data_IF_975689651365
#
_entry.id   IF_975689651365
#
_cell.length_a   1.000
_cell.length_b   1.000
_cell.length_c   1.000
_cell.angle_alpha   90.00
_cell.angle_beta   90.00
_cell.angle_gamma   90.00
#
_symmetry.space_group_name_H-M   'P 1'
#
loop_
_entity.id
_entity.type
_entity.pdbx_description
1 polymer ?
#
# COMPACT_ATOMS: atom_id res chain seq x y z
N UNK A 1 14.12 -16.07 23.76
CA UNK A 1 14.79 -15.05 23.59
C UNK A 1 15.63 -15.41 22.64
N UNK A 2 16.03 -14.20 21.96
CA UNK A 2 16.85 -14.48 20.75
C UNK A 2 17.95 -13.37 20.65
N UNK A 3 19.01 -14.21 21.27
CA UNK A 3 20.03 -13.56 21.36
C UNK A 3 20.78 -12.81 20.20
N UNK A 4 20.77 -11.27 20.48
CA UNK A 4 20.66 -10.70 19.34
C UNK A 4 22.27 -10.03 18.61
N UNK A 5 22.73 -10.48 17.95
CA UNK A 5 24.04 -10.53 17.99
C UNK A 5 24.85 -8.81 17.88
N UNK A 6 25.76 -8.90 18.50
CA UNK A 6 26.55 -7.48 18.96
C UNK A 6 26.77 -6.77 17.45
N UNK A 7 25.69 -5.91 17.51
CA UNK A 7 25.41 -4.84 15.94
C UNK A 7 26.51 -3.56 16.29
N UNK A 8 27.28 -3.55 16.70
CA UNK A 8 28.71 -2.75 16.96
C UNK A 8 29.23 -2.68 15.75
N UNK A 9 29.33 -3.77 15.33
CA UNK A 9 30.65 -3.92 13.93
C UNK A 9 29.80 -3.54 12.37
N UNK A 10 28.74 -3.62 12.52
CA UNK A 10 27.95 -3.52 11.34
C UNK A 10 28.17 -2.27 10.57
N UNK A 11 28.13 -2.31 9.46
CA UNK A 11 27.63 -0.92 8.05
C UNK A 11 26.29 -0.03 8.71
N UNK A 12 26.04 1.05 8.66
CA UNK A 12 24.90 1.60 8.58
C UNK A 12 23.78 0.72 8.06
N UNK A 13 24.04 0.12 6.91
CA UNK A 13 23.14 -0.45 6.03
C UNK A 13 22.67 -1.42 6.40
N UNK A 14 23.69 -2.20 7.13
CA UNK A 14 23.21 -3.33 7.19
C UNK A 14 22.49 -3.75 9.30
N UNK A 15 23.19 -2.54 10.12
CA UNK A 15 22.64 -2.47 10.80
C UNK A 15 21.10 -1.84 10.78
N UNK A 16 20.65 -1.14 9.83
CA UNK A 16 19.10 -0.40 9.32
C UNK A 16 18.47 -1.93 8.69
N UNK A 17 18.90 -2.80 8.18
CA UNK A 17 18.42 -4.36 7.77
C UNK A 17 18.04 -4.83 8.84
N UNK A 18 19.15 -5.51 9.48
CA UNK A 18 18.49 -6.24 11.02
C UNK A 18 17.67 -5.30 11.74
N UNK A 19 17.15 -3.98 11.75
CA UNK A 19 16.00 -3.48 13.00
C UNK A 19 14.79 -3.70 12.10
N UNK A 20 14.99 -3.78 10.78
CA UNK A 20 13.92 -4.08 10.15
C UNK A 20 13.70 -6.11 10.21
N UNK A 21 14.70 -6.37 10.00
CA UNK A 21 14.29 -8.20 10.59
C UNK A 21 13.68 -8.73 12.31
N UNK A 22 14.12 -7.54 12.41
CA UNK A 22 14.50 -7.58 14.70
C UNK A 22 13.02 -7.02 14.61
N UNK A 23 12.15 -6.12 13.90
CA UNK A 23 10.96 -5.34 14.30
C UNK A 23 9.64 -6.62 13.41
N UNK A 24 10.58 -7.03 12.35
CA UNK A 24 9.61 -8.12 11.69
C UNK A 24 9.39 -9.00 12.58
N UNK A 25 10.37 -9.81 12.78
CA UNK A 25 10.35 -11.38 13.72
C UNK A 25 10.22 -11.20 14.85
N UNK A 26 9.96 -9.72 15.84
CA UNK A 26 9.13 -9.50 16.57
C UNK A 26 7.72 -9.50 16.84
N UNK A 27 7.20 -9.20 15.74
CA UNK A 27 5.90 -9.18 15.62
C UNK A 27 5.40 -10.43 14.89
N UNK A 28 6.57 -11.59 14.02
CA UNK A 28 6.00 -13.26 14.17
C UNK A 28 6.30 -14.00 15.45
N UNK A 29 6.18 -13.66 16.66
CA UNK A 29 6.06 -13.90 17.79
C UNK A 29 4.51 -14.77 17.98
N UNK A 30 5.17 -16.45 17.82
CA UNK A 30 3.80 -17.12 17.75
C UNK A 30 2.70 -16.91 18.83
N UNK A 31 2.74 -16.04 20.17
CA UNK A 31 2.11 -15.91 21.36
C UNK A 31 1.03 -15.00 20.70
N UNK A 32 1.24 -13.70 19.86
CA UNK A 32 0.65 -12.72 19.80
C UNK A 32 -0.17 -13.29 18.53
N UNK A 33 -0.01 -14.55 17.40
CA UNK A 33 -0.93 -14.99 16.20
C UNK A 33 -1.49 -15.79 16.66
N UNK A 34 -1.58 -16.44 17.86
CA UNK A 34 -2.58 -17.37 18.07
C UNK A 34 -3.85 -16.52 18.83
N UNK A 35 -4.09 -14.58 19.49
CA UNK A 35 -4.55 -14.31 19.81
C UNK A 35 -5.36 -13.35 18.79
N UNK A 36 -4.73 -13.10 17.94
CA UNK A 36 -5.69 -12.39 16.46
C UNK A 36 -6.34 -13.04 15.85
N UNK A 37 -7.04 -12.44 15.47
CA UNK A 37 -8.09 -12.93 14.60
C UNK A 37 -7.72 -13.11 13.43
N UNK A 38 -7.38 -14.17 12.12
CA UNK A 38 -6.14 -14.79 11.28
C UNK A 38 -6.67 -13.62 10.57
N UNK A 39 -7.56 -13.02 9.99
CA UNK A 39 -7.63 -11.90 9.11
C UNK A 39 -6.57 -11.00 9.45
N UNK A 40 -6.59 -10.08 10.88
CA UNK A 40 -5.84 -9.28 11.20
C UNK A 40 -4.55 -9.63 11.09
N UNK A 41 -4.42 -11.05 11.24
CA UNK A 41 -2.54 -11.40 11.21
C UNK A 41 -2.12 -10.49 9.72
N UNK A 42 -2.88 -11.20 8.69
CA UNK A 42 -2.18 -11.34 7.27
C UNK A 42 -2.21 -9.92 7.12
N UNK A 43 -3.71 -8.85 7.32
CA UNK A 43 -3.33 -7.76 7.11
C UNK A 43 -1.91 -7.07 7.65
N UNK A 44 -1.80 -7.12 9.14
CA UNK A 44 -0.35 -7.08 9.58
C UNK A 44 0.98 -7.19 8.72
N UNK A 45 0.71 -8.44 8.15
CA UNK A 45 2.03 -8.82 7.21
C UNK A 45 1.96 -8.26 6.13
N UNK A 46 1.19 -7.97 5.30
CA UNK A 46 0.75 -7.32 4.07
C UNK A 46 1.07 -6.24 4.24
N UNK A 47 0.63 -4.64 5.20
CA UNK A 47 0.76 -3.46 5.43
C UNK A 47 2.31 -3.10 5.65
N UNK A 48 3.19 -4.16 7.06
CA UNK A 48 4.45 -3.53 6.76
C UNK A 48 5.12 -3.65 5.44
N UNK A 49 5.20 -4.72 4.50
CA UNK A 49 5.63 -5.43 2.93
C UNK A 49 5.13 -3.93 2.55
N UNK A 50 4.15 -3.40 2.55
CA UNK A 50 3.92 -2.74 1.60
C UNK A 50 4.33 -0.66 2.43
N UNK A 51 4.66 -0.79 3.49
CA UNK A 51 5.15 0.12 3.83
C UNK A 51 6.55 0.77 3.34
N UNK A 52 6.91 -0.64 2.71
CA UNK A 52 8.66 -0.43 1.95
C UNK A 52 8.19 -0.12 0.87
N UNK A 53 7.52 -0.40 -0.20
CA UNK A 53 7.04 -0.72 -1.53
C UNK A 53 7.48 0.98 -2.46
N UNK A 54 7.00 2.03 -1.98
CA UNK A 54 7.52 3.15 -2.25
C UNK A 54 8.85 3.62 -2.66
N UNK A 55 9.71 3.53 -1.36
CA UNK A 55 11.21 3.54 -1.82
C UNK A 55 11.87 2.63 -3.22
N UNK A 56 11.42 1.47 -3.18
CA UNK A 56 12.02 0.46 -3.97
C UNK A 56 11.58 0.89 -5.16
N UNK A 57 10.14 1.57 -5.34
CA UNK A 57 9.63 1.92 -6.81
C UNK A 57 10.55 2.82 -7.16
N UNK A 58 10.59 4.23 -6.60
CA UNK A 58 11.58 5.34 -6.96
C UNK A 58 12.50 4.92 -6.89
N UNK A 59 13.53 4.26 -6.13
CA UNK A 59 15.07 3.31 -6.54
C UNK A 59 15.01 2.55 -7.87
N UNK A 60 13.84 1.82 -8.35
CA UNK A 60 14.04 1.31 -9.24
C UNK A 60 13.78 2.17 -10.41
N UNK A 61 12.73 3.17 -10.71
CA UNK A 61 12.67 3.99 -11.57
C UNK A 61 13.80 5.16 -11.79
N UNK A 62 14.88 5.46 -10.43
CA UNK A 62 15.78 6.32 -10.99
C UNK A 62 16.53 5.46 -11.54
N UNK A 63 16.90 4.58 -12.31
CA UNK A 63 17.61 3.44 -13.18
C UNK A 63 17.34 4.14 -14.60
N UNK A 64 16.59 4.84 -15.07
CA UNK A 64 16.22 5.20 -16.21
C UNK A 64 15.37 4.19 -16.88
N UNK A 65 14.29 4.04 -16.32
CA UNK A 65 13.03 2.81 -16.56
C UNK A 65 11.72 3.78 -16.44
N UNK A 66 11.20 3.47 -16.96
CA UNK A 66 9.70 3.73 -17.65
C UNK A 66 8.84 3.42 -16.20
N UNK A 67 7.50 4.52 -15.78
CA UNK A 67 6.40 3.99 -14.98
C UNK A 67 5.64 2.23 -15.03
N UNK A 68 5.39 2.64 -16.68
CA UNK A 68 4.42 1.65 -16.98
C UNK A 68 5.31 0.08 -16.98
N UNK A 69 6.32 0.31 -18.04
CA UNK A 69 7.07 -0.77 -18.56
C UNK A 69 7.61 -1.84 -17.05
N UNK A 70 8.15 -0.98 -15.92
CA UNK A 70 8.44 -0.99 -14.38
C UNK A 70 7.90 -1.84 -14.21
N UNK A 71 6.83 -1.57 -13.90
CA UNK A 71 5.26 -1.58 -13.42
C UNK A 71 4.59 -3.00 -13.98
N UNK A 72 4.95 -3.08 -15.14
CA UNK A 72 3.89 -3.97 -16.29
C UNK A 72 4.79 -5.43 -15.84
N UNK A 73 6.53 -5.26 -16.00
CA UNK A 73 7.78 -6.43 -15.71
C UNK A 73 7.63 -6.98 -14.31
N UNK A 74 7.37 -5.96 -13.29
CA UNK A 74 6.81 -6.14 -11.99
C UNK A 74 5.42 -7.73 -11.37
N UNK A 75 4.66 -7.20 -12.24
CA UNK A 75 3.20 -7.82 -11.91
C UNK A 75 3.34 -8.85 -12.70
N UNK A 76 3.46 -8.64 -14.23
CA UNK A 76 3.46 -9.84 -14.82
C UNK A 76 4.36 -11.03 -14.51
N UNK A 77 5.95 -10.89 -13.84
CA UNK A 77 6.61 -11.80 -13.35
C UNK A 77 6.07 -12.56 -11.90
N UNK A 78 5.09 -11.51 -11.25
CA UNK A 78 4.52 -12.04 -10.21
C UNK A 78 3.11 -13.13 -10.67
N UNK A 79 2.53 -12.59 -11.35
CA UNK A 79 1.45 -13.42 -12.30
C UNK A 79 2.12 -15.07 -12.70
N UNK A 80 3.15 -14.67 -13.11
CA UNK A 80 4.27 -16.23 -13.54
C UNK A 80 4.29 -16.78 -12.41
N UNK A 81 4.70 -16.67 -11.43
CA UNK A 81 5.30 -17.75 -10.12
C UNK A 81 3.95 -17.76 -9.70
N UNK A 82 2.85 -17.20 -9.22
CA UNK A 82 1.62 -17.50 -8.74
C UNK A 82 0.81 -18.17 -9.83
N UNK A 83 0.81 -18.19 -10.78
CA UNK A 83 0.38 -19.34 -11.93
C UNK A 83 0.84 -20.49 -11.61
N UNK A 84 2.40 -20.42 -12.10
CA UNK A 84 3.19 -21.66 -11.56
C UNK A 84 2.66 -22.38 -10.29
N UNK A 85 2.48 -21.92 -9.00
CA UNK A 85 2.16 -22.46 -8.08
C UNK A 85 0.42 -22.95 -8.32
N UNK A 86 -0.13 -22.37 -8.76
CA UNK A 86 -1.73 -22.70 -8.81
C UNK A 86 -2.05 -23.44 -10.20
N UNK A 87 -1.23 -23.69 -10.80
CA UNK A 87 -1.25 -24.37 -11.81
C UNK A 87 -2.00 -25.84 -12.14
N UNK A 88 -1.39 -26.34 -11.13
CA UNK A 88 -1.88 -28.15 -10.63
C UNK A 88 -3.35 -28.01 -9.85
N UNK A 89 -3.80 -26.69 -9.61
CA UNK A 89 -5.47 -27.04 -8.77
C UNK A 89 -6.36 -26.54 -9.80
N UNK A 90 -6.17 -26.52 -10.85
CA UNK A 90 -7.90 -26.61 -11.96
C UNK A 90 -8.99 -25.88 -11.63
N UNK A 91 -7.93 -24.32 -11.16
CA UNK A 91 -9.13 -23.24 -10.36
C UNK A 91 -9.50 -22.40 -11.73
N UNK A 92 -9.28 -22.74 -13.20
CA UNK A 92 -9.31 -21.86 -14.87
C UNK A 92 -10.92 -21.88 -14.84
N UNK A 93 -12.22 -22.77 -14.28
CA UNK A 93 -12.78 -22.51 -14.08
C UNK A 93 -13.87 -21.11 -13.34
N UNK A 94 -13.12 -20.88 -12.17
CA UNK A 94 -13.34 -19.47 -11.52
C UNK A 94 -13.12 -18.47 -11.85
N UNK A 95 -12.67 -17.81 -13.52
CA UNK A 95 -12.22 -16.72 -14.04
C UNK A 95 -13.68 -16.86 -14.71
N UNK A 96 -14.18 -18.12 -15.27
CA UNK A 96 -15.55 -17.75 -16.09
C UNK A 96 -16.80 -17.82 -15.35
N UNK A 97 -17.13 -18.12 -14.36
CA UNK A 97 -17.72 -18.09 -12.90
C UNK A 97 -17.55 -16.76 -12.75
N UNK A 98 -16.80 -16.30 -12.17
CA UNK A 98 -16.42 -14.85 -11.34
C UNK A 98 -15.99 -13.82 -12.63
N UNK A 99 -16.34 -13.46 -13.68
CA UNK A 99 -15.17 -12.74 -14.79
C UNK A 99 -15.91 -11.43 -14.65
N UNK A 100 -16.83 -10.46 -13.90
CA UNK A 100 -16.65 -9.67 -13.86
C UNK A 100 -15.67 -8.98 -12.71
N UNK A 101 -15.51 -10.22 -11.00
CA UNK A 101 -14.52 -9.68 -10.63
C UNK A 101 -13.39 -9.88 -11.27
N UNK A 102 -12.94 -10.49 -11.60
CA UNK A 102 -11.67 -10.64 -12.71
C UNK A 102 -11.52 -9.77 -13.48
N UNK A 103 -12.65 -9.07 -14.30
CA UNK A 103 -12.03 -8.20 -15.07
C UNK A 103 -12.25 -6.66 -14.45
N UNK A 104 -13.16 -6.48 -13.20
CA UNK A 104 -12.64 -5.41 -12.18
C UNK A 104 -10.96 -4.89 -12.13
N UNK A 105 -10.62 -6.11 -11.23
CA UNK A 105 -9.36 -7.00 -10.86
C UNK A 105 -8.36 -6.50 -12.03
N UNK A 106 -8.53 -6.80 -12.85
CA UNK A 106 -7.28 -6.66 -13.92
C UNK A 106 -7.33 -5.26 -14.81
N UNK A 107 -8.68 -4.84 -14.55
CA UNK A 107 -9.06 -3.14 -15.52
C UNK A 107 -9.14 -2.20 -14.98
N UNK A 108 -9.70 -2.29 -13.27
CA UNK A 108 -9.58 -0.76 -12.40
C UNK A 108 -9.09 -1.25 -11.22
N UNK A 109 -8.17 -2.36 -10.77
CA UNK A 109 -6.92 -2.38 -10.00
C UNK A 109 -6.02 -2.39 -10.26
N UNK A 110 -5.68 -3.38 -11.59
CA UNK A 110 -4.19 -3.08 -11.88
C UNK A 110 -4.02 -2.20 -12.84
N UNK A 111 -4.89 -2.07 -13.78
CA UNK A 111 -4.46 -1.20 -15.39
C UNK A 111 -4.52 -0.09 -15.03
N UNK A 112 -5.99 0.81 -14.59
CA UNK A 112 -6.37 1.72 -14.07
C UNK A 112 -5.22 2.01 -12.79
N UNK A 113 -5.86 1.82 -11.31
CA UNK A 113 -4.95 1.95 -10.43
C UNK A 113 -3.65 1.89 -10.15
N UNK A 114 -2.88 0.90 -10.96
CA UNK A 114 -1.01 0.54 -10.46
C UNK A 114 -0.73 1.64 -11.78
N UNK A 115 -1.05 1.93 -12.95
CA UNK A 115 -1.04 3.08 -13.57
C UNK A 115 -0.94 4.55 -12.95
N UNK A 116 -1.97 4.76 -12.65
CA UNK A 116 -1.89 5.92 -11.68
C UNK A 116 -1.39 5.83 -10.72
N UNK A 117 -1.13 5.05 -10.04
CA UNK A 117 0.23 4.72 -9.02
C UNK A 117 1.54 5.04 -8.95
N UNK A 118 2.11 4.33 -10.10
CA UNK A 118 3.23 4.65 -10.44
C UNK A 118 3.75 5.92 -10.92
N UNK A 119 3.19 5.89 -11.82
CA UNK A 119 2.75 7.53 -12.35
C UNK A 119 2.72 8.65 -10.99
N UNK A 120 2.18 8.62 -10.54
CA UNK A 120 1.97 8.85 -8.88
C UNK A 120 2.64 9.25 -7.92
N UNK A 121 3.71 7.93 -8.20
CA UNK A 121 4.95 7.49 -7.37
C UNK A 121 6.58 8.00 -8.32
N UNK A 122 6.37 7.77 -9.61
CA UNK A 122 7.03 9.10 -10.08
C UNK A 122 7.47 10.40 -9.99
N UNK A 123 6.33 11.24 -9.87
CA UNK A 123 5.90 12.84 -10.06
C UNK A 123 6.48 13.09 -8.75
N UNK A 124 6.14 12.61 -7.85
CA UNK A 124 6.60 13.25 -6.18
C UNK A 124 7.77 12.37 -5.70
N UNK A 125 8.39 13.12 -4.11
CA UNK A 125 9.19 11.98 -3.75
C UNK A 125 8.43 10.33 -3.38
N UNK A 126 9.44 9.69 -2.74
CA UNK A 126 8.96 8.47 -1.83
C UNK A 126 8.05 8.34 -0.96
N UNK A 127 8.58 9.75 0.15
CA UNK A 127 8.07 9.89 1.24
C UNK A 127 6.72 10.18 1.11
N UNK A 128 6.08 11.32 0.55
CA UNK A 128 5.16 12.04 -0.27
C UNK A 128 4.51 11.30 -0.70
N UNK A 129 5.03 9.95 -1.31
CA UNK A 129 3.85 8.96 -2.08
C UNK A 129 3.38 8.16 -0.77
N UNK A 130 4.43 7.55 0.02
CA UNK A 130 3.93 6.72 1.32
C UNK A 130 3.11 7.74 2.25
N UNK A 131 3.09 8.83 2.05
CA UNK A 131 2.10 9.78 3.41
C UNK A 131 0.54 9.30 2.77
N UNK A 132 0.62 9.96 1.50
CA UNK A 132 -0.71 9.98 0.69
C UNK A 132 -1.44 8.61 0.29
N UNK A 133 -0.60 7.78 0.31
CA UNK A 133 -1.05 6.25 0.19
C UNK A 133 -1.18 5.47 1.88
N UNK A 134 -0.98 6.63 3.40
CA UNK A 134 -1.72 6.21 4.38
C UNK A 134 -3.07 6.90 4.54
N UNK A 135 -3.11 7.69 3.21
CA UNK A 135 -5.05 8.33 3.43
C UNK A 135 -6.21 6.74 2.81
N UNK A 136 -5.30 5.96 2.57
CA UNK A 136 -6.12 4.81 2.23
C UNK A 136 -7.40 4.74 2.80
N UNK A 137 -7.52 4.24 3.98
CA UNK A 137 -8.33 4.01 5.08
C UNK A 137 -9.73 4.91 5.26
N UNK A 138 -9.48 5.54 4.77
CA UNK A 138 -9.93 6.96 4.91
C UNK A 138 -10.83 7.24 3.76
N UNK A 139 -10.37 7.16 2.90
CA UNK A 139 -10.71 7.21 1.57
C UNK A 139 -11.54 6.09 1.08
N UNK A 140 -11.48 4.54 1.54
CA UNK A 140 -11.50 3.27 1.63
C UNK A 140 -13.61 3.21 2.70
N UNK A 141 -13.23 4.26 3.37
CA UNK A 141 -14.31 4.31 4.06
C UNK A 141 -15.56 5.32 3.69
N UNK A 142 -15.19 6.54 2.78
CA UNK A 142 -15.52 6.98 1.96
C UNK A 142 -16.57 6.15 0.63
N UNK A 143 -15.80 5.64 -0.09
CA UNK A 143 -16.06 4.71 -1.02
C UNK A 143 -16.94 3.85 -0.29
N UNK A 144 -16.80 3.19 1.19
CA UNK A 144 -17.93 2.21 1.65
C UNK A 144 -19.00 2.88 1.70
N UNK A 145 -19.36 4.40 2.26
CA UNK A 145 -20.31 4.62 2.76
C UNK A 145 -21.32 5.14 1.12
N UNK A 146 -20.50 5.71 0.08
CA UNK A 146 -21.21 5.67 -0.94
C UNK A 146 -21.88 4.48 -1.88
N UNK A 147 -20.95 3.54 -1.80
CA UNK A 147 -21.28 2.25 -2.55
C UNK A 147 -21.76 1.02 -1.58
N UNK A 148 -21.52 0.80 -0.11
CA UNK A 148 -22.13 -0.06 0.32
C UNK A 148 -22.93 0.44 1.30
N UNK A 149 -24.15 -0.37 1.36
CA UNK A 149 -25.25 0.43 2.17
C UNK A 149 -25.44 0.14 3.62
N UNK A 150 -24.55 -0.43 3.90
CA UNK A 150 -24.22 -0.64 6.00
C UNK A 150 -23.28 0.12 6.44
N UNK A 151 -21.82 0.43 5.96
CA UNK A 151 -21.42 1.56 6.31
C UNK A 151 -21.59 3.30 6.37
N UNK A 152 -22.23 3.79 7.62
CA UNK A 152 -22.54 4.55 7.59
C UNK A 152 -21.56 5.97 8.09
N UNK A 153 -21.12 7.17 7.22
CA UNK A 153 -20.47 8.04 8.13
C UNK A 153 -21.42 8.40 9.44
N UNK A 154 -20.12 8.48 10.63
CA UNK A 154 -20.38 9.08 11.83
C UNK A 154 -19.31 10.50 11.22
N UNK A 155 -19.49 11.43 12.66
CA UNK A 155 -19.53 12.86 13.34
C UNK A 155 -17.52 12.46 12.99
N UNK A 156 -17.17 11.57 13.99
CA UNK A 156 -15.63 11.05 14.10
C UNK A 156 -14.87 10.74 12.72
N UNK A 157 -15.71 10.07 11.65
CA UNK A 157 -15.20 9.71 10.45
C UNK A 157 -15.34 11.35 9.31
N UNK A 158 -16.13 11.50 9.55
CA UNK A 158 -15.72 13.16 8.78
C UNK A 158 -14.70 13.94 9.53
N UNK A 159 -14.72 14.49 11.02
CA UNK A 159 -13.53 14.93 11.03
C UNK A 159 -12.21 14.41 10.73
N UNK A 160 -12.06 13.45 10.65
CA UNK A 160 -10.56 12.43 9.86
C UNK A 160 -10.50 12.63 8.88
N UNK A 161 -11.83 12.73 8.27
CA UNK A 161 -11.47 13.63 6.51
C UNK A 161 -10.94 14.52 6.52
N UNK A 162 -11.89 15.73 7.31
CA UNK A 162 -11.04 17.30 7.49
C UNK A 162 -10.01 17.23 8.10
N UNK A 163 -9.33 16.72 9.08
CA UNK A 163 -8.26 17.00 9.30
C UNK A 163 -7.30 16.09 8.71
N UNK A 164 -7.27 14.86 7.93
CA UNK A 164 -6.46 14.49 6.83
C UNK A 164 -5.95 15.23 5.86
N UNK A 165 -7.02 16.18 5.25
CA UNK A 165 -7.00 17.03 4.41
C UNK A 165 -6.34 18.23 4.48
N UNK A 166 -5.84 18.73 5.81
CA UNK A 166 -5.30 20.02 6.29
C UNK A 166 -4.03 19.10 6.40
N UNK A 167 -3.46 18.15 6.49
CA UNK A 167 -2.53 17.14 6.75
C UNK A 167 -1.96 17.59 5.57
N UNK A 168 -2.86 17.24 3.92
CA UNK A 168 -2.62 16.95 2.66
C UNK A 168 -2.10 18.57 2.18
N UNK A 169 -3.04 19.66 2.76
CA UNK A 169 -2.98 20.98 1.90
C UNK A 169 -1.80 21.10 2.81
N UNK A 170 -1.20 20.65 4.17
CA UNK A 170 0.57 21.61 4.44
C UNK A 170 1.80 20.68 3.66
N UNK A 171 1.51 19.57 3.29
CA UNK A 171 2.15 19.16 2.59
C UNK A 171 2.63 19.55 1.19
N UNK A 172 1.59 19.31 0.44
CA UNK A 172 1.13 20.50 -1.22
C UNK A 172 1.81 21.79 -0.82
N UNK A 173 1.53 22.66 0.22
CA UNK A 173 2.34 24.45 0.64
C UNK A 173 3.32 24.44 0.22
N UNK A 174 3.98 23.45 0.82
CA UNK A 174 5.39 23.53 1.48
C UNK A 174 6.61 22.58 0.45
N UNK A 175 6.17 21.38 0.02
CA UNK A 175 6.61 20.07 -0.84
C UNK A 175 7.76 19.93 0.35
N UNK A 176 8.56 19.17 -0.64
CA UNK A 176 9.56 18.23 0.06
C UNK A 176 10.97 19.13 0.25
N UNK A 177 10.87 20.26 -0.76
CA UNK A 177 12.27 21.28 -0.60
C UNK A 177 12.11 22.47 0.18
N UNK A 178 10.67 22.94 0.80
CA UNK A 178 10.09 23.69 1.49
C UNK A 178 9.79 24.83 0.32
N UNK A 179 9.45 24.64 -1.14
CA UNK A 179 9.08 24.75 -1.92
C UNK A 179 7.36 24.51 -2.37
N UNK A 180 6.39 24.95 -2.77
CA UNK A 180 5.30 24.61 -3.26
C UNK A 180 5.60 23.67 -4.61
N UNK A 181 5.06 23.06 -4.07
CA UNK A 181 5.14 21.47 -5.54
C UNK A 181 4.47 22.22 -7.03
N UNK A 182 5.54 22.13 -7.67
CA UNK A 182 5.00 22.83 -8.98
C UNK A 182 3.77 21.45 -9.63
N UNK A 183 2.89 21.72 -11.01
CA UNK A 183 2.44 21.49 -11.54
C UNK A 183 2.18 19.34 -11.83
N UNK A 184 3.58 19.35 -11.56
CA UNK A 184 3.85 17.85 -11.99
C UNK A 184 3.59 16.96 -10.62
N UNK A 185 4.14 17.59 -9.56
CA UNK A 185 4.25 17.17 -7.97
C UNK A 185 2.28 17.18 -7.57
N UNK A 186 1.51 18.16 -8.23
CA UNK A 186 0.11 18.37 -7.84
C UNK A 186 -0.34 17.15 -8.72
N UNK A 187 0.02 16.55 -9.85
CA UNK A 187 -0.80 16.06 -10.76
C UNK A 187 -0.30 14.47 -10.04
N UNK A 188 0.83 14.75 -9.63
CA UNK A 188 1.17 12.68 -8.91
C UNK A 188 0.40 12.79 -7.62
N UNK A 189 -0.11 13.67 -6.90
CA UNK A 189 -0.88 13.86 -5.82
C UNK A 189 -2.10 13.40 -6.16
N UNK A 190 -3.05 14.01 -7.11
CA UNK A 190 -4.04 13.40 -8.07
C UNK A 190 -4.08 12.07 -8.16
N UNK A 191 -3.02 11.74 -9.13
CA UNK A 191 -2.94 10.34 -9.43
C UNK A 191 -2.33 9.52 -8.33
N UNK A 192 -2.15 9.78 -7.46
CA UNK A 192 -2.39 8.67 -5.93
C UNK A 192 -3.89 8.83 -5.46
N UNK A 193 -4.14 9.92 -5.03
CA UNK A 193 -5.65 9.75 -4.94
C UNK A 193 -6.24 8.86 -5.72
N UNK A 194 -6.18 8.83 -6.95
CA UNK A 194 -7.26 8.88 -7.71
C UNK A 194 -6.83 6.94 -8.16
N UNK A 195 -5.17 6.28 -7.97
CA UNK A 195 -5.30 5.19 -7.34
C UNK A 195 -5.65 4.76 -6.26
N UNK A 196 -6.34 5.14 -5.19
CA UNK A 196 -6.62 4.50 -4.01
C UNK A 196 -7.97 4.57 -4.23
N UNK A 197 -8.50 5.22 -5.31
CA UNK A 197 -10.32 4.90 -5.10
C UNK A 197 -10.30 3.95 -6.26
N UNK A 198 -9.78 3.63 -6.68
CA UNK A 198 -9.82 2.52 -8.18
C UNK A 198 -9.72 1.17 -6.97
N UNK A 199 -8.22 1.08 -5.96
CA UNK A 199 -8.04 0.37 -5.46
C UNK A 199 -9.21 -0.27 -4.27
N UNK A 200 -9.78 1.07 -4.00
CA UNK A 200 -10.32 1.01 -2.44
C UNK A 200 -11.92 -0.23 -3.32
N UNK A 201 -12.36 0.94 -4.58
CA UNK A 201 -13.29 0.40 -5.15
C UNK A 201 -13.11 -1.35 -5.71
N UNK A 202 -12.37 -1.66 -5.96
CA UNK A 202 -11.85 -3.39 -5.92
C UNK A 202 -11.64 -3.99 -5.00
N UNK A 203 -11.33 -3.32 -4.22
CA UNK A 203 -11.20 -4.05 -2.82
C UNK A 203 -12.51 -4.18 -1.86
N UNK A 204 -13.66 -3.32 -1.96
CA UNK A 204 -15.10 -3.67 -1.97
C UNK A 204 -15.46 -5.05 -2.77
N UNK A 205 -15.52 -4.83 -3.91
CA UNK A 205 -15.95 -6.29 -4.81
C UNK A 205 -15.28 -7.45 -4.47
N UNK A 206 -14.24 -7.12 -4.07
CA UNK A 206 -13.80 -8.78 -3.26
C UNK A 206 -14.29 -9.27 -1.86
N UNK A 207 -14.37 -8.19 -1.31
CA UNK A 207 -15.12 -8.06 0.24
C UNK A 207 -16.58 -9.20 -0.04
N UNK A 208 -17.28 -8.67 -0.96
CA UNK A 208 -18.54 -8.83 -1.43
C UNK A 208 -18.57 -10.63 -2.04
N UNK A 209 -17.56 -10.81 -2.80
CA UNK A 209 -17.48 -12.10 -3.09
C UNK A 209 -16.60 -13.19 -2.20
N UNK A 210 -16.92 -13.00 -0.92
CA UNK A 210 -16.40 -13.44 0.11
C UNK A 210 -15.89 -15.28 0.09
N UNK A 211 -14.74 -15.57 0.04
CA UNK A 211 -14.63 -16.90 0.12
C UNK A 211 -15.31 -17.75 -1.45
N UNK A 212 -15.46 -17.33 -2.21
CA UNK A 212 -15.90 -18.02 -3.69
C UNK A 212 -14.87 -18.34 -4.79
N UNK A 213 -13.67 -17.51 -4.69
CA UNK A 213 -12.66 -17.73 -5.32
C UNK A 213 -11.48 -17.72 -4.76
N UNK A 214 -10.53 -18.28 -4.57
CA UNK A 214 -8.98 -18.64 -3.65
C UNK A 214 -8.59 -17.44 -4.02
N UNK A 215 -7.94 -16.61 -3.29
CA UNK A 215 -7.18 -15.59 -2.97
C UNK A 215 -5.65 -15.56 -3.58
N UNK A 216 -5.02 -16.41 -3.12
CA UNK A 216 -3.64 -16.71 -4.17
C UNK A 216 -4.14 -17.17 -5.46
N UNK A 217 -5.27 -17.45 -6.26
CA UNK A 217 -5.77 -17.33 -7.54
C UNK A 217 -6.13 -15.65 -7.97
N UNK A 218 -7.31 -15.14 -7.21
CA UNK A 218 -7.40 -13.57 -7.42
C UNK A 218 -5.86 -12.93 -7.69
N UNK A 219 -5.04 -13.32 -6.42
CA UNK A 219 -3.37 -12.54 -7.00
C UNK A 219 -3.09 -12.59 -8.38
N UNK A 220 -2.96 -14.33 -8.52
CA UNK A 220 -2.09 -14.77 -9.92
C UNK A 220 -3.09 -14.09 -11.11
N UNK A 221 -4.23 -14.22 -11.12
CA UNK A 221 -5.37 -13.44 -12.21
C UNK A 221 -4.70 -12.00 -12.42
N UNK A 222 -5.09 -11.15 -11.47
CA UNK A 222 -5.05 -9.85 -11.69
C UNK A 222 -3.62 -9.45 -11.74
N UNK A 223 -2.18 -10.12 -11.39
CA UNK A 223 -0.57 -9.51 -11.59
C UNK A 223 -0.39 -9.91 -13.02
N UNK A 224 -1.09 -11.16 -13.62
CA UNK A 224 -0.69 -11.77 -14.63
C UNK A 224 -1.21 -10.94 -15.87
N UNK A 225 -2.42 -10.94 -16.00
CA UNK A 225 -3.56 -10.42 -17.02
C UNK A 225 -3.03 -8.45 -16.97
N UNK A 226 -3.31 -8.21 -15.70
CA UNK A 226 -3.39 -6.89 -15.67
C UNK A 226 -1.85 -6.43 -15.84
N UNK A 227 -0.81 -7.28 -15.14
CA UNK A 227 0.45 -6.61 -15.40
C UNK A 227 1.33 -6.51 -16.72
N UNK A 228 0.61 -7.96 -17.38
CA UNK A 228 0.79 -8.12 -18.86
C UNK A 228 0.16 -6.44 -19.88
N UNK A 229 -0.92 -6.44 -19.44
CA UNK A 229 -1.78 -5.21 -19.72
C UNK A 229 -1.28 -3.98 -19.77
N UNK A 230 -0.47 -3.46 -18.70
CA UNK A 230 0.37 -2.45 -18.29
C UNK A 230 1.22 -2.62 -18.87
N UNK A 231 2.02 -4.01 -19.00
CA UNK A 231 3.24 -3.81 -19.52
C UNK A 231 2.95 -3.65 -21.63
N UNK A 232 2.34 -3.79 -22.06
CA UNK A 232 1.80 -3.96 -23.49
C UNK A 232 0.83 -2.40 -24.03
N UNK A 233 0.82 -1.62 -23.35
CA UNK A 233 0.11 0.02 -22.96
C UNK A 233 1.77 0.67 -22.94
N UNK A 234 2.53 0.50 -21.60
CA UNK A 234 3.80 0.74 -21.50
C UNK A 234 4.53 0.65 -22.78
N UNK A 235 4.60 -0.68 -23.49
CA UNK A 235 5.83 -0.71 -25.06
C UNK A 235 5.10 0.37 -25.92
N UNK A 236 3.68 0.50 -25.97
CA UNK A 236 3.34 1.69 -26.99
C UNK A 236 3.21 3.00 -26.27
N UNK A 237 3.59 3.84 -25.12
CA UNK A 237 3.22 5.00 -24.96
C UNK A 237 4.45 5.61 -24.28
N UNK A 238 5.43 4.62 -24.15
CA UNK A 238 6.55 5.19 -22.94
C UNK A 238 7.82 4.05 -24.25
N UNK A 239 7.71 3.18 -25.27
CA UNK A 239 8.46 2.83 -26.28
C UNK A 239 9.02 1.78 -24.95
N UNK A 240 10.10 0.85 -25.73
CA UNK A 240 11.17 -0.33 -25.08
C UNK A 240 12.17 0.02 -24.36
N UNK A 241 12.73 -0.52 -23.10
CA UNK A 241 13.16 -0.24 -22.56
C UNK A 241 13.92 -1.48 -21.94
N UNK A 242 15.08 -1.72 -22.09
CA UNK A 242 15.54 -2.98 -22.38
C UNK A 242 16.33 -2.63 -20.41
N UNK A 243 15.68 -4.23 -19.98
CA UNK A 243 15.90 -4.34 -18.68
C UNK A 243 16.98 -5.11 -18.11
N UNK A 244 17.61 -5.62 -19.53
CA UNK A 244 19.17 -6.44 -19.60
C UNK A 244 20.62 -5.19 -19.47
N UNK A 245 21.21 -5.70 -18.52
CA UNK A 245 22.66 -5.05 -18.31
C UNK A 245 22.15 -3.66 -17.70
N UNK A 246 20.87 -3.55 -17.00
CA UNK A 246 21.06 -2.34 -15.81
C UNK A 246 21.91 -3.02 -14.41
N UNK A 247 22.07 -1.63 -13.45
CA UNK A 247 22.55 -2.32 -12.46
C UNK A 247 21.89 -2.74 -11.78
N UNK A 248 23.07 -3.79 -10.32
CA UNK A 248 22.77 -4.36 -9.37
C UNK A 248 21.63 -4.19 -8.61
N UNK A 249 21.69 -2.82 -8.13
CA UNK A 249 20.27 -2.24 -7.43
C UNK A 249 19.17 -2.01 -8.29
N UNK A 250 19.19 -1.89 -9.49
CA UNK A 250 17.43 -2.09 -9.86
C UNK A 250 17.00 -3.62 -10.30
N UNK A 251 18.18 -5.07 -10.27
CA UNK A 251 17.42 -6.17 -9.95
C UNK A 251 17.04 -6.31 -8.84
N UNK A 252 17.44 -5.67 -7.75
CA UNK A 252 17.37 -5.80 -6.57
C UNK A 252 16.12 -5.40 -6.03
N UNK A 253 15.86 -3.85 -6.35
CA UNK A 253 14.89 -3.43 -5.70
C UNK A 253 13.26 -4.20 -6.83
N UNK A 254 13.63 -4.38 -8.52
CA UNK A 254 12.72 -5.22 -9.08
C UNK A 254 12.26 -6.84 -8.06
N UNK A 255 12.90 -7.58 -7.55
CA UNK A 255 13.02 -8.46 -7.24
C UNK A 255 12.16 -8.54 -5.51
N UNK A 256 12.87 -7.43 -4.60
CA UNK A 256 12.44 -7.10 -3.27
C UNK A 256 10.76 -6.98 -3.97
N UNK A 257 10.22 -5.95 -5.01
CA UNK A 257 9.29 -5.45 -5.10
C UNK A 257 8.63 -6.66 -5.57
N UNK A 258 8.72 -7.62 -6.02
CA UNK A 258 8.27 -9.04 -6.86
C UNK A 258 7.89 -10.39 -5.42
N UNK A 259 8.96 -9.90 -4.59
CA UNK A 259 8.38 -10.93 -3.43
C UNK A 259 7.68 -10.54 -2.82
N UNK A 260 7.17 -8.64 -2.39
CA UNK A 260 6.56 -8.29 -1.52
C UNK A 260 4.77 -8.06 -2.05
N UNK A 261 4.89 -8.27 -3.59
CA UNK A 261 3.70 -8.49 -4.55
C UNK A 261 3.34 -9.77 -4.44
N UNK A 262 3.96 -10.77 -4.81
CA UNK A 262 3.69 -12.15 -4.45
C UNK A 262 3.10 -12.81 -2.53
N UNK A 263 3.52 -11.67 -1.64
CA UNK A 263 3.14 -12.04 -0.29
C UNK A 263 2.02 -11.20 0.31
N UNK A 264 2.27 -10.03 -0.17
CA UNK A 264 1.70 -8.96 0.59
C UNK A 264 0.16 -8.83 0.08
N UNK A 265 0.13 -9.10 -1.26
CA UNK A 265 -1.44 -9.42 -1.69
C UNK A 265 -1.88 -10.50 -1.51
N UNK A 266 -1.56 -11.61 -1.55
CA UNK A 266 -1.95 -12.76 -0.68
C UNK A 266 -2.86 -12.33 0.36
N UNK A 267 -1.69 -12.02 1.34
CA UNK A 267 -1.91 -12.12 2.71
C UNK A 267 -3.28 -11.01 2.84
N UNK A 268 -3.47 -10.16 2.04
CA UNK A 268 -4.08 -8.79 2.07
C UNK A 268 -5.54 -9.42 1.25
N UNK A 269 -5.26 -10.67 0.17
CA UNK A 269 -6.78 -11.32 -0.46
C UNK A 269 -7.40 -12.01 1.04
N UNK A 270 -6.32 -12.68 1.43
CA UNK A 270 -6.70 -13.57 2.47
C UNK A 270 -7.26 -13.30 3.51
N UNK A 271 -7.26 -12.06 4.01
CA UNK A 271 -7.60 -11.04 5.37
C UNK A 271 -9.26 -10.45 4.67
N UNK A 272 -9.04 -10.05 3.15
CA UNK A 272 -10.38 -9.47 2.69
C UNK A 272 -11.09 -10.72 2.71
N UNK A 273 -11.12 -11.95 2.76
CA UNK A 273 -12.19 -13.15 2.73
C UNK A 273 -12.05 -13.81 4.00
N UNK A 274 -11.57 -13.47 4.89
CA UNK A 274 -11.82 -14.01 6.65
C UNK A 274 -13.00 -13.75 7.15
N UNK A 275 -13.43 -14.57 7.63
CA UNK A 275 -14.83 -14.48 7.93
C UNK A 275 -15.23 -13.70 9.04
N UNK A 276 -15.80 -12.93 9.28
CA UNK A 276 -16.23 -11.57 10.02
C UNK A 276 -14.89 -10.76 10.22
N UNK A 277 -14.48 -10.56 9.05
CA UNK A 277 -13.60 -9.47 8.48
C UNK A 277 -14.07 -7.93 8.01
N UNK A 278 -14.24 -6.99 8.47
CA UNK A 278 -14.86 -6.05 7.94
C UNK A 278 -13.87 -5.26 7.19
N UNK A 279 -13.74 -5.00 5.98
CA UNK A 279 -13.18 -4.24 5.26
C UNK A 279 -12.58 -3.14 6.19
N UNK A 280 -12.98 -1.90 6.58
CA UNK A 280 -12.95 -1.37 7.76
C UNK A 280 -11.99 -1.62 9.02
N UNK A 281 -11.91 -2.58 9.59
CA UNK A 281 -10.90 -3.33 10.34
C UNK A 281 -9.52 -3.82 9.84
N UNK A 282 -9.43 -4.34 8.81
CA UNK A 282 -8.61 -4.49 8.17
C UNK A 282 -7.97 -3.47 7.79
N UNK A 283 -8.04 -2.61 7.11
CA UNK A 283 -7.38 -1.13 6.71
C UNK A 283 -6.94 -0.65 8.05
N UNK A 284 -7.07 -1.15 9.50
CA UNK A 284 -6.58 -0.48 10.72
C UNK A 284 -4.95 -0.32 10.55
N UNK A 285 -4.48 -1.57 10.31
CA UNK A 285 -2.68 -1.87 10.09
C UNK A 285 -1.55 -0.86 9.33
N UNK A 286 -2.94 -0.41 8.26
CA UNK A 286 -1.70 0.49 7.46
C UNK A 286 -1.68 1.69 7.75
N UNK A 287 -1.92 2.25 8.98
CA UNK A 287 -1.56 3.59 9.85
C UNK A 287 0.34 3.57 9.94
N UNK A 288 0.55 2.09 9.57
CA UNK A 288 2.19 2.02 9.94
C UNK A 288 2.87 2.89 8.73
N UNK A 289 2.00 2.34 7.62
CA UNK A 289 2.69 2.74 6.02
C UNK A 289 3.06 3.97 6.03
N UNK A 290 2.54 5.10 6.15
CA UNK A 290 3.19 6.69 5.90
C UNK A 290 4.36 6.87 6.82
N UNK A 291 4.25 6.15 8.40
CA UNK A 291 5.49 6.65 9.36
C UNK A 291 6.99 5.85 8.19
N UNK A 292 6.39 4.22 8.34
CA UNK A 292 7.91 4.11 7.88
C UNK A 292 8.60 4.07 6.65
N UNK A 293 7.31 4.07 5.43
CA UNK A 293 7.74 4.58 4.29
C UNK A 293 8.16 5.85 4.19
N UNK A 294 7.99 7.02 4.72
CA UNK A 294 8.67 7.95 4.67
C UNK A 294 9.93 8.22 5.31
N UNK A 295 9.88 7.21 6.30
CA UNK A 295 11.43 7.36 6.82
C UNK A 295 12.51 6.50 6.49
N UNK A 296 11.93 5.32 5.38
CA UNK A 296 12.66 4.42 4.74
C UNK A 296 12.94 5.64 3.55
N UNK A 297 12.03 6.27 2.71
CA UNK A 297 12.59 7.19 1.55
C UNK A 297 13.63 7.86 2.22
N UNK A 298 13.51 9.04 2.94
CA UNK A 298 15.01 8.96 3.30
C UNK A 298 16.06 8.97 3.86
N UNK A 299 15.70 7.47 4.09
CA UNK A 299 17.47 6.49 4.62
C UNK A 299 17.54 5.91 3.20
N UNK A 300 16.75 5.85 2.00
CA UNK A 300 17.32 5.01 0.65
C UNK A 300 17.76 5.74 0.16
N UNK A 301 16.68 7.22 -0.38
CA UNK A 301 16.88 7.65 -1.78
C UNK A 301 17.54 8.81 -0.99
N UNK A 302 18.92 9.36 -1.64
CA UNK A 302 19.77 10.18 -1.67
C UNK A 302 19.32 11.96 -1.26
N UNK A 303 18.29 12.03 -2.45
CA UNK A 303 18.01 13.53 -2.50
C UNK A 303 16.66 13.70 -1.49
N UNK A 304 15.84 12.97 -0.76
CA UNK A 304 14.82 12.98 0.26
C UNK A 304 15.62 12.92 1.51
N UNK A 305 15.15 14.29 2.36
CA UNK A 305 15.57 14.07 3.74
C UNK A 305 13.92 14.87 4.33
N UNK A 306 13.59 14.49 5.70
CA UNK A 306 12.57 15.15 6.34
C UNK A 306 12.60 16.58 6.45
N UNK A 307 11.26 17.32 5.98
CA UNK A 307 11.07 18.44 5.78
C UNK A 307 10.15 18.77 6.84
N UNK A 308 10.24 20.30 7.34
CA UNK A 308 9.27 20.52 8.45
C UNK A 308 7.86 20.25 8.30
N UNK A 309 7.52 20.59 6.54
CA UNK A 309 6.18 20.28 6.40
C UNK A 309 5.58 18.75 6.06
N UNK A 310 6.54 17.99 5.23
CA UNK A 310 6.08 16.78 5.10
C UNK A 310 6.29 16.30 6.96
N UNK A 311 7.07 16.36 7.86
CA UNK A 311 6.58 15.82 8.89
C UNK A 311 5.70 16.05 9.48
N UNK A 312 5.31 17.79 9.61
CA UNK A 312 3.81 18.35 9.70
C UNK A 312 2.84 17.39 9.48
N UNK A 313 2.71 17.23 8.23
CA UNK A 313 1.65 16.58 7.26
C UNK A 313 1.07 15.11 7.22
N UNK A 314 2.72 14.82 7.98
CA UNK A 314 2.54 12.98 8.12
C UNK A 314 1.85 12.88 9.74
N UNK A 315 2.30 13.84 10.92
CA UNK A 315 1.74 13.78 11.89
C UNK A 315 0.56 13.96 11.80
N UNK A 316 -0.29 15.25 11.21
CA UNK A 316 -1.29 15.41 10.62
C UNK A 316 -2.41 14.13 10.49
N UNK A 317 -1.74 13.81 9.10
CA UNK A 317 -2.57 12.48 9.03
C UNK A 317 -2.47 11.23 9.31
N UNK A 318 -1.67 10.90 10.39
CA UNK A 318 -1.68 10.43 11.55
C UNK A 318 -2.71 10.28 12.71
N UNK A 319 -2.64 11.52 12.64
CA UNK A 319 -3.54 12.07 14.04
C UNK A 319 -4.63 11.75 13.28
N UNK A 320 -5.24 12.32 12.10
CA UNK A 320 -6.97 11.75 11.72
C UNK A 320 -6.92 10.80 11.71
N UNK A 321 -6.13 9.56 11.43
CA UNK A 321 -6.37 8.09 11.61
C UNK A 321 -6.62 7.32 12.82
N UNK A 322 -6.14 8.10 14.12
CA UNK A 322 -6.22 7.84 15.10
C UNK A 322 -7.71 8.51 16.13
N UNK A 323 -8.29 9.64 15.16
CA UNK A 323 -9.19 10.32 15.26
C UNK A 323 -10.40 9.30 14.75
N UNK A 324 -10.34 8.78 13.50
CA UNK A 324 -11.11 8.07 12.99
C UNK A 324 -11.12 6.19 13.62
N UNK A 325 -10.19 5.98 14.27
CA UNK A 325 -10.23 4.74 15.07
C UNK A 325 -10.56 4.72 16.23
N UNK A 326 -10.36 5.24 16.93
CA UNK A 326 -10.29 5.83 18.21
C UNK A 326 -11.82 7.08 18.71
N UNK A 327 -12.03 7.58 17.59
CA UNK A 327 -12.86 8.91 17.85
C UNK A 327 -13.98 8.50 18.75
N UNK A 328 -14.75 7.68 19.18
CA UNK A 328 -16.10 7.14 20.01
C UNK A 328 -15.29 6.83 21.38
N UNK A 329 -13.86 6.15 21.63
CA UNK A 329 -13.21 6.07 22.66
C UNK A 329 -13.36 7.41 23.80
N UNK A 330 -12.28 7.92 22.78
CA UNK A 330 -12.32 9.49 22.93
C UNK A 330 -13.13 10.39 23.07
N UNK A 331 -14.33 10.32 22.88
CA UNK A 331 -15.32 11.37 22.79
C UNK A 331 -15.79 10.25 24.02
N UNK A 332 -15.98 9.35 24.68
CA UNK A 332 -16.83 9.22 25.57
C UNK A 332 -15.86 9.28 26.64
N UNK A 333 -14.49 9.08 26.88
CA UNK A 333 -13.67 9.34 27.68
C UNK A 333 -13.80 10.93 28.23
N UNK A 334 -13.88 11.84 27.25
CA UNK A 334 -14.70 13.50 27.35
C UNK A 334 -15.34 13.51 28.02
N UNK A 335 -16.52 12.52 27.76
CA UNK A 335 -17.87 13.11 28.58
C UNK A 335 -17.71 12.69 29.51
N UNK A 336 -16.80 11.35 30.30
CA UNK A 336 -17.14 10.84 31.17
C UNK A 336 -16.01 11.83 32.40
N UNK A 337 -15.02 12.19 31.60
CA UNK A 337 -14.21 14.01 32.59
C UNK A 337 -14.84 14.66 32.97
N UNK A 338 -16.08 15.10 31.92
CA UNK A 338 -16.68 16.09 32.14
C UNK A 338 -17.92 16.38 32.95
N UNK A 339 -18.08 14.95 33.40
CA UNK A 339 -19.47 14.48 34.15
C UNK A 339 -18.67 14.36 35.56
N UNK A 340 -17.43 13.94 35.69
CA UNK A 340 -16.92 14.09 36.82
C UNK A 340 -16.27 14.89 37.81
N UNK A 341 -16.42 16.16 36.63
CA UNK A 341 -15.85 17.96 37.38
C UNK A 341 -16.99 18.68 37.14
#
# INVERSE_FOLDING_TARGET
>A
MVDLPNIKNYSKETKRIYLIICIFTAFLNKRLANKMKKGLFYDILASILWAIVNPFIKQGLSYDFTPMNFAGIRFTTVGIILFAYTWHKGMWREIRQHSKLFLNLILINMFMGYTAFYFGVDFVSGAISSIIMGMTPLINVLLAHLLASNDRLNTHKIISLIVSLIGLFLIIGMGSNGAPLDWKGITGIVLLLLSIIFQGYSAISVSEDKGKVNPIFLNAVQMFFGGLLIYMVGLGTEGYHSFIGKPGGFYASLAILVFISVFAFSFWFIALQSKGAKVSDINMCRLINPILGAVLSWIMLPDEYPTFSTVAGMVVIVSSLIIYFKGTEISEWFKKTKAGA
#
